data_IF_368457651933
#
_entry.id   IF_368457651933
#
_cell.length_a   1.000
_cell.length_b   1.000
_cell.length_c   1.000
_cell.angle_alpha   90.00
_cell.angle_beta   90.00
_cell.angle_gamma   90.00
#
_symmetry.space_group_name_H-M   'P 1'
#
loop_
_entity.id
_entity.type
_entity.pdbx_description
1 polymer ?
#
# COMPACT_ATOMS: atom_id res chain seq x y z
N UNK A 1 -0.17 -2.50 -18.78
CA UNK A 1 -1.12 -1.53 -19.23
C UNK A 1 -1.85 -1.82 -20.25
N UNK A 2 -1.87 -2.83 -20.91
CA UNK A 2 -2.44 -3.28 -22.43
C UNK A 2 -3.89 -3.55 -21.99
N UNK A 3 -3.86 -3.62 -21.08
CA UNK A 3 -5.46 -4.32 -20.29
C UNK A 3 -6.49 -3.12 -20.17
N UNK A 4 -5.61 -2.28 -19.77
CA UNK A 4 -6.71 -0.84 -19.73
C UNK A 4 -6.65 0.38 -21.41
N UNK A 5 -6.34 -0.24 -22.66
CA UNK A 5 -6.11 0.27 -23.55
C UNK A 5 -5.07 1.65 -23.51
N UNK A 6 -4.31 1.17 -22.81
CA UNK A 6 -3.12 2.67 -22.67
C UNK A 6 -1.49 2.12 -23.77
N UNK A 7 -1.07 3.23 -23.89
CA UNK A 7 -0.28 2.88 -24.72
C UNK A 7 1.13 2.54 -24.00
N UNK A 8 1.84 1.45 -24.41
CA UNK A 8 2.93 0.97 -23.65
C UNK A 8 3.98 1.32 -24.13
N UNK A 9 4.30 1.79 -24.96
CA UNK A 9 5.49 2.55 -25.65
C UNK A 9 5.94 3.60 -25.83
N UNK A 10 5.39 4.40 -24.10
CA UNK A 10 5.42 5.89 -23.59
C UNK A 10 5.25 5.96 -22.31
N UNK A 11 6.26 6.69 -21.87
CA UNK A 11 6.22 6.88 -20.77
C UNK A 11 5.09 8.10 -20.10
N UNK A 12 4.30 7.81 -18.94
CA UNK A 12 3.32 8.94 -18.72
C UNK A 12 3.22 9.62 -17.55
N UNK A 13 3.61 10.98 -18.27
CA UNK A 13 3.56 12.20 -17.25
C UNK A 13 2.46 11.98 -15.51
N UNK A 14 1.66 11.07 -15.76
CA UNK A 14 0.36 10.84 -14.87
C UNK A 14 0.43 9.91 -13.65
N UNK A 15 1.53 9.07 -14.07
CA UNK A 15 2.55 7.65 -13.18
C UNK A 15 3.76 7.88 -13.35
N UNK A 16 4.00 7.73 -12.03
CA UNK A 16 5.54 7.28 -11.58
C UNK A 16 5.23 5.90 -10.78
N UNK A 17 6.35 5.19 -11.51
CA UNK A 17 6.46 4.14 -11.06
C UNK A 17 8.45 3.89 -9.74
N UNK A 18 8.09 3.82 -8.61
CA UNK A 18 9.20 3.75 -7.90
C UNK A 18 9.74 2.47 -6.97
N UNK A 19 10.94 1.53 -7.81
CA UNK A 19 11.47 0.81 -6.86
C UNK A 19 12.47 0.65 -5.76
N UNK A 20 11.57 0.15 -4.50
CA UNK A 20 12.97 0.63 -2.99
C UNK A 20 13.38 -0.73 -2.56
N UNK A 21 13.00 -1.91 -3.11
CA UNK A 21 13.48 -2.86 -2.24
C UNK A 21 14.64 -2.97 -1.93
N UNK A 22 15.46 -2.33 -2.48
CA UNK A 22 17.36 -2.24 -1.99
C UNK A 22 17.13 -1.37 -0.91
N UNK A 23 16.54 -0.70 -0.52
CA UNK A 23 16.47 0.66 0.71
C UNK A 23 15.92 -0.25 2.06
N UNK A 24 16.60 0.55 2.57
CA UNK A 24 15.97 -0.13 4.17
C UNK A 24 14.64 0.90 4.15
N UNK A 25 13.91 0.57 5.34
CA UNK A 25 12.42 1.07 5.65
C UNK A 25 12.49 2.51 5.97
N UNK A 26 13.54 3.17 6.35
CA UNK A 26 13.54 4.11 6.98
C UNK A 26 14.42 5.21 5.62
N UNK A 27 14.78 4.47 4.66
CA UNK A 27 15.80 5.33 3.53
C UNK A 27 14.60 5.26 2.46
N UNK A 28 13.50 3.98 2.44
CA UNK A 28 12.09 4.26 1.62
C UNK A 28 11.17 4.77 1.99
N UNK A 29 10.84 5.43 3.48
CA UNK A 29 9.79 6.54 4.11
C UNK A 29 10.69 7.89 3.63
N UNK A 30 11.94 8.00 4.28
CA UNK A 30 12.89 9.20 4.03
C UNK A 30 12.34 9.83 2.17
N UNK A 31 12.37 8.59 1.10
CA UNK A 31 12.43 8.60 -0.05
C UNK A 31 10.90 9.07 -0.45
N UNK A 32 9.83 8.64 0.18
CA UNK A 32 8.65 8.57 -0.11
C UNK A 32 8.69 10.26 0.42
N UNK A 33 8.93 10.34 1.62
CA UNK A 33 8.82 11.90 2.19
C UNK A 33 9.18 13.00 1.30
N UNK A 34 10.10 12.60 0.86
CA UNK A 34 10.96 13.58 -0.28
C UNK A 34 10.51 14.09 -1.68
N UNK A 35 10.27 12.96 -2.41
CA UNK A 35 8.89 13.02 -3.32
C UNK A 35 7.45 13.43 -3.65
N UNK A 36 7.26 13.40 -2.02
CA UNK A 36 5.72 13.95 -1.57
C UNK A 36 6.28 15.34 -1.36
N UNK A 37 7.25 15.94 -0.87
CA UNK A 37 7.09 17.57 -0.53
C UNK A 37 7.64 18.08 -2.02
N UNK A 38 8.14 17.30 -3.09
CA UNK A 38 8.70 18.03 -4.36
C UNK A 38 7.82 18.21 -5.38
N UNK A 39 7.19 16.82 -5.12
CA UNK A 39 5.86 16.47 -6.32
C UNK A 39 4.60 17.41 -5.95
N UNK A 40 3.97 17.85 -6.96
CA UNK A 40 2.99 18.39 -7.31
C UNK A 40 1.82 17.48 -8.19
N UNK A 41 0.51 17.79 -7.46
CA UNK A 41 -0.79 17.12 -7.93
C UNK A 41 -0.49 15.66 -7.76
N UNK A 42 0.07 15.33 -6.89
CA UNK A 42 -0.08 13.96 -6.42
C UNK A 42 -1.78 13.62 -5.91
N UNK A 43 -2.48 12.84 -6.48
CA UNK A 43 -3.72 12.07 -5.56
C UNK A 43 -3.71 10.82 -4.92
N UNK A 44 -2.84 9.93 -5.87
CA UNK A 44 -2.72 8.55 -4.91
C UNK A 44 -1.79 8.00 -4.82
N UNK A 45 -0.96 7.40 -3.94
CA UNK A 45 0.20 6.90 -3.72
C UNK A 45 -0.48 5.45 -3.62
N UNK A 46 0.04 4.34 -4.31
CA UNK A 46 -0.05 2.99 -4.01
C UNK A 46 1.78 2.07 -3.17
N UNK A 47 1.52 1.96 -2.03
CA UNK A 47 2.50 1.07 -1.48
C UNK A 47 2.29 -0.11 -1.60
N UNK A 48 3.06 -1.30 -2.19
CA UNK A 48 3.14 -2.80 -2.18
C UNK A 48 4.16 -3.18 -2.07
N UNK A 49 4.44 -3.53 -0.77
CA UNK A 49 4.00 -4.00 0.30
C UNK A 49 4.37 -3.01 1.11
N UNK A 50 3.31 -2.59 1.87
CA UNK A 50 3.48 -1.55 3.17
C UNK A 50 4.33 -2.68 4.37
N UNK A 51 4.78 -3.43 4.91
CA UNK A 51 5.21 -4.38 5.67
C UNK A 51 7.13 -3.88 5.00
N UNK A 52 7.37 -3.40 3.79
CA UNK A 52 8.68 -3.03 3.94
C UNK A 52 9.01 -1.26 4.12
N UNK A 53 7.94 -0.72 4.92
CA UNK A 53 8.34 0.38 5.36
C UNK A 53 8.58 -0.07 6.70
N UNK A 54 8.77 -1.22 7.51
CA UNK A 54 8.97 -2.03 8.78
C UNK A 54 10.08 -2.68 9.00
N UNK A 55 11.07 -2.62 10.02
CA UNK A 55 11.62 -3.50 10.26
C UNK A 55 11.29 -4.45 11.07
N UNK A 56 10.11 -4.85 12.06
CA UNK A 56 9.33 -5.97 12.60
C UNK A 56 8.27 -5.51 12.21
N UNK A 57 7.04 -6.12 11.90
CA UNK A 57 5.64 -6.23 11.58
C UNK A 57 4.57 -6.68 12.56
N UNK A 58 5.24 -6.70 13.46
CA UNK A 58 4.46 -7.35 15.15
C UNK A 58 5.21 -6.38 15.87
N UNK A 59 6.05 -5.36 16.06
CA UNK A 59 6.10 -4.34 16.92
C UNK A 59 5.02 -2.98 16.57
N UNK A 60 4.30 -3.35 17.92
CA UNK A 60 3.17 -1.98 18.12
C UNK A 60 3.39 -0.88 18.12
N UNK A 61 4.82 -0.59 18.68
CA UNK A 61 5.12 0.88 18.32
C UNK A 61 5.60 1.45 16.71
N UNK A 62 6.08 0.30 16.04
CA UNK A 62 6.87 0.36 14.62
C UNK A 62 4.94 0.52 14.06
N UNK A 63 3.95 0.01 14.26
CA UNK A 63 3.08 -0.13 13.73
C UNK A 63 2.30 1.40 13.51
N UNK A 64 2.25 1.72 14.44
CA UNK A 64 1.24 2.74 15.39
C UNK A 64 2.20 3.76 14.86
N UNK A 65 3.39 4.11 14.62
CA UNK A 65 4.34 5.22 14.27
C UNK A 65 3.90 5.27 12.14
N UNK A 66 3.90 4.11 11.64
CA UNK A 66 3.75 3.94 10.46
C UNK A 66 2.50 4.32 10.01
N UNK A 67 1.43 4.08 11.18
CA UNK A 67 -0.06 4.39 10.68
C UNK A 67 -0.12 5.66 10.67
N UNK A 68 0.74 6.47 11.81
CA UNK A 68 0.48 8.20 12.26
C UNK A 68 1.29 8.70 11.19
N UNK A 69 2.48 8.46 10.04
CA UNK A 69 2.91 8.72 9.07
C UNK A 69 2.31 8.67 7.71
N UNK A 70 1.34 7.46 7.15
CA UNK A 70 0.23 7.08 6.24
C UNK A 70 -1.13 8.42 7.01
N UNK A 71 -1.15 8.27 7.64
CA UNK A 71 -2.40 9.82 8.11
C UNK A 71 -2.05 10.73 7.80
N UNK A 72 -0.41 11.22 8.43
CA UNK A 72 -0.21 12.57 7.78
C UNK A 72 0.43 13.12 6.43
N UNK A 73 0.58 12.15 5.77
CA UNK A 73 1.02 12.49 4.27
C UNK A 73 -0.36 12.34 3.48
N UNK A 74 -1.47 11.56 3.85
CA UNK A 74 -2.91 11.31 3.55
C UNK A 74 -3.42 13.38 3.26
N UNK A 75 -2.89 13.98 4.99
CA UNK A 75 -3.72 14.75 5.01
C UNK A 75 -2.67 16.21 4.89
N UNK A 76 -1.40 16.23 4.73
CA UNK A 76 -0.63 17.28 4.35
C UNK A 76 -0.38 17.22 3.06
N UNK A 77 -0.96 16.28 2.16
CA UNK A 77 -0.70 16.28 0.68
C UNK A 77 -2.01 16.55 -0.12
N UNK A 78 -2.94 16.13 0.82
CA UNK A 78 -4.78 15.68 -0.06
C UNK A 78 -4.23 14.84 -0.75
N UNK A 79 -4.12 13.53 -0.48
CA UNK A 79 -3.99 12.76 -0.79
C UNK A 79 -4.68 11.23 -0.35
N UNK A 80 -5.15 10.00 -1.69
CA UNK A 80 -5.21 9.36 -0.83
C UNK A 80 -4.17 7.96 -0.91
N UNK A 81 -3.67 7.15 -0.13
CA UNK A 81 -3.10 6.12 0.27
C UNK A 81 -3.56 4.76 0.13
N UNK A 82 -3.28 3.47 -0.99
CA UNK A 82 -3.70 2.60 -1.09
C UNK A 82 -2.51 1.84 -0.70
N UNK A 83 -2.48 0.98 0.72
CA UNK A 83 -1.68 -0.08 0.91
C UNK A 83 -2.18 -1.56 0.48
N UNK A 84 -1.00 -2.54 0.07
CA UNK A 84 -0.84 -3.91 -0.10
C UNK A 84 -0.78 -4.20 1.71
N UNK A 85 -1.33 -5.44 1.80
CA UNK A 85 -0.46 -6.46 2.66
C UNK A 85 -1.12 -7.64 2.64
N UNK A 86 -0.38 -8.90 2.92
CA UNK A 86 -0.74 -10.11 2.28
C UNK A 86 -1.04 -10.52 3.56
N UNK A 87 -2.24 -11.80 3.32
CA UNK A 87 -2.66 -12.30 4.55
C UNK A 87 -1.78 -13.53 4.92
N UNK A 88 -2.15 -14.07 6.29
CA UNK A 88 -1.53 -14.90 6.58
C UNK A 88 -1.49 -16.67 5.52
N UNK A 89 -0.61 -17.39 6.01
CA UNK A 89 -0.94 -18.71 5.62
C UNK A 89 -1.60 -19.64 6.15
N UNK A 90 -3.23 -20.08 5.54
CA UNK A 90 -4.12 -20.88 6.50
C UNK A 90 -5.35 -20.46 7.18
N UNK A 91 -5.13 -18.99 7.71
CA UNK A 91 -6.71 -18.00 7.55
C UNK A 91 -6.40 -16.54 6.69
N UNK A 92 -7.74 -15.95 7.24
CA UNK A 92 -7.80 -15.08 6.42
C UNK A 92 -7.54 -13.43 7.47
N UNK A 93 -6.66 -14.03 8.05
CA UNK A 93 -6.19 -12.72 9.25
C UNK A 93 -4.84 -12.17 8.32
N UNK A 94 -5.15 -10.71 8.49
CA UNK A 94 -3.69 -9.93 7.96
C UNK A 94 -2.62 -10.24 8.90
N UNK A 95 -1.81 -10.36 8.03
CA UNK A 95 0.27 -10.81 8.20
C UNK A 95 0.47 -9.18 9.72
N UNK A 96 0.43 -9.87 11.03
CA UNK A 96 1.42 -9.11 11.83
C UNK A 96 0.14 -8.23 12.70
N UNK A 97 1.15 -7.23 13.54
CA UNK A 97 0.54 -6.50 14.50
C UNK A 97 0.16 -4.68 13.53
N UNK A 98 0.90 -4.84 12.36
CA UNK A 98 0.34 -4.07 11.27
C UNK A 98 -0.77 -4.21 10.72
N UNK A 99 -1.07 -5.27 10.39
CA UNK A 99 -2.34 -5.87 9.58
C UNK A 99 -3.42 -5.64 10.62
N UNK A 100 -3.68 -5.50 12.24
CA UNK A 100 -5.18 -5.19 12.62
C UNK A 100 -4.90 -3.59 12.72
N UNK A 101 -3.43 -2.78 12.69
CA UNK A 101 -3.55 -1.40 13.19
C UNK A 101 -4.13 -0.87 11.17
N UNK A 102 -4.00 -1.09 10.23
CA UNK A 102 -4.47 -1.13 9.00
C UNK A 102 -6.12 -0.90 9.26
N UNK A 103 -6.01 -2.56 9.42
CA UNK A 103 -7.76 -2.27 9.61
C UNK A 103 -8.43 -1.94 10.56
N UNK A 104 -8.11 -1.17 11.28
CA UNK A 104 -8.82 -0.49 12.82
C UNK A 104 -8.95 0.85 11.64
N UNK A 105 -7.82 0.95 11.11
CA UNK A 105 -7.78 2.86 10.71
C UNK A 105 -7.77 3.13 9.39
N UNK A 106 -8.20 1.89 8.40
CA UNK A 106 -8.46 2.55 7.28
C UNK A 106 -10.00 2.29 6.93
N UNK A 107 -10.23 3.41 6.07
CA UNK A 107 -11.68 3.41 5.51
C UNK A 107 -12.41 2.57 4.83
N UNK A 108 -11.66 1.68 4.31
CA UNK A 108 -12.10 0.80 2.93
C UNK A 108 -10.69 -0.28 3.33
N UNK A 109 -11.02 -1.48 3.47
CA UNK A 109 -10.82 -2.61 3.78
C UNK A 109 -11.31 -3.38 2.25
N UNK A 110 -10.20 -4.00 1.29
CA UNK A 110 -10.83 -5.05 0.61
C UNK A 110 -9.49 -6.55 0.47
N UNK A 111 -10.58 -7.48 0.64
CA UNK A 111 -9.68 -8.79 0.64
C UNK A 111 -9.73 -9.15 -0.82
N UNK A 112 -8.56 -9.77 -1.45
CA UNK A 112 -8.66 -10.39 -3.02
C UNK A 112 -7.82 -11.79 -2.91
N UNK A 113 -8.91 -12.74 -3.12
CA UNK A 113 -8.71 -14.49 -3.13
C UNK A 113 -8.79 -14.94 -4.04
N UNK A 114 -7.47 -15.75 -4.55
CA UNK A 114 -8.28 -16.55 -6.32
C UNK A 114 -9.56 -17.50 -5.80
N UNK A 115 -10.10 -17.22 -6.87
CA UNK A 115 -11.42 -18.25 -6.96
C UNK A 115 -10.83 -19.79 -6.96
N UNK A 116 -11.91 -20.58 -6.07
CA UNK A 116 -11.86 -22.20 -6.50
C UNK A 116 -12.00 -22.65 -6.95
N UNK A 117 -12.87 -22.32 -8.38
CA UNK A 117 -13.13 -22.61 -9.05
C UNK A 117 -12.64 -22.37 -10.45
N UNK A 118 -12.01 -21.39 -10.69
CA UNK A 118 -11.34 -20.63 -12.06
C UNK A 118 -10.03 -20.13 -11.33
N UNK A 119 -8.59 -20.90 -11.92
CA UNK A 119 -7.38 -20.44 -11.20
C UNK A 119 -7.11 -19.08 -12.08
N UNK A 120 -7.51 -18.48 -13.31
CA UNK A 120 -8.14 -16.91 -13.93
C UNK A 120 -8.57 -16.18 -13.00
N UNK A 121 -10.03 -16.36 -12.22
CA UNK A 121 -10.73 -15.54 -11.26
C UNK A 121 -10.05 -15.13 -9.99
N UNK A 122 -9.94 -13.74 -9.63
CA UNK A 122 -9.93 -13.21 -8.82
C UNK A 122 -10.69 -12.84 -7.81
N UNK A 123 -11.23 -13.28 -6.70
CA UNK A 123 -12.44 -12.80 -5.66
C UNK A 123 -12.13 -11.39 -4.92
N UNK A 124 -13.22 -10.22 -5.09
CA UNK A 124 -13.08 -9.58 -4.28
C UNK A 124 -13.89 -9.49 -3.12
N UNK A 125 -13.64 -8.46 -2.16
CA UNK A 125 -15.56 -8.80 -0.74
C UNK A 125 -14.26 -7.75 -0.51
N UNK A 126 -14.93 -6.51 0.10
CA UNK A 126 -15.42 -5.82 0.58
C UNK A 126 -15.47 -5.97 2.25
N UNK A 127 -14.42 -5.77 3.34
CA UNK A 127 -14.46 -6.61 4.60
C UNK A 127 -15.17 -5.45 5.46
N UNK A 128 -14.57 -4.24 5.02
CA UNK A 128 -14.71 -2.92 5.51
C UNK A 128 -14.52 -1.57 5.11
N UNK A 129 -16.09 -0.78 4.64
CA UNK A 129 -16.61 0.27 4.24
C UNK A 129 -16.61 1.47 5.09
#
# INVERSE_FOLDING_TARGET
>A
MCLAGLPTDKDRDDFIFVVLRECTPDKSKQIIDYMLDNMVDIGLVIIDGIRDLMYDINSPSESSELINLLMKWSSEYNLHIHTVLHLNKGDDNTRGHIGTELNNKAETVLQVTKSTQDVNISEVKAMHI
#
